data_IF_469653806885
#
_entry.id   IF_469653806885
#
_cell.length_a   1.000
_cell.length_b   1.000
_cell.length_c   1.000
_cell.angle_alpha   90.00
_cell.angle_beta   90.00
_cell.angle_gamma   90.00
#
_symmetry.space_group_name_H-M   'P 1'
#
loop_
_entity.id
_entity.type
_entity.pdbx_description
1 polymer ?
#
# COMPACT_ATOMS: atom_id res chain seq x y z
N UNK A 1 -2.98 -6.02 15.32
CA UNK A 1 -2.74 -5.47 13.90
C UNK A 1 -1.57 -4.23 14.01
N UNK A 2 -0.56 -4.31 13.52
CA UNK A 2 0.02 -3.04 13.59
C UNK A 2 0.13 -2.08 12.36
N UNK A 3 -0.05 -0.75 12.47
CA UNK A 3 -0.31 -0.01 11.02
C UNK A 3 0.88 1.07 11.00
N UNK A 4 1.54 1.12 9.73
CA UNK A 4 2.56 1.92 9.81
C UNK A 4 2.05 3.28 8.73
N UNK A 5 2.48 4.00 8.92
CA UNK A 5 2.24 5.01 8.30
C UNK A 5 3.79 6.24 7.84
N UNK A 6 3.86 5.76 6.19
CA UNK A 6 5.33 6.65 6.14
C UNK A 6 4.77 7.99 5.04
N UNK A 7 5.32 9.20 5.32
CA UNK A 7 4.60 10.23 5.20
C UNK A 7 6.06 10.76 4.59
N UNK A 8 6.13 11.45 3.12
CA UNK A 8 6.75 11.91 2.20
C UNK A 8 7.11 13.35 1.94
N UNK A 9 7.71 14.51 2.65
CA UNK A 9 7.60 16.02 2.56
C UNK A 9 7.54 15.73 1.15
N UNK A 10 8.25 15.67 0.17
CA UNK A 10 8.77 15.82 -1.71
C UNK A 10 8.48 14.28 -2.05
N UNK A 11 7.45 14.13 -2.21
CA UNK A 11 6.97 12.78 -2.98
C UNK A 11 6.91 12.71 -4.54
N UNK A 12 7.75 12.11 -4.97
CA UNK A 12 7.56 11.59 -6.85
C UNK A 12 7.23 9.96 -6.26
N UNK A 13 5.74 9.46 -6.78
CA UNK A 13 5.24 8.38 -7.13
C UNK A 13 6.32 7.45 -7.66
N UNK A 14 7.43 7.11 -7.78
CA UNK A 14 7.95 5.98 -8.84
C UNK A 14 8.09 5.07 -8.97
N UNK A 15 6.71 4.29 -7.90
CA UNK A 15 6.54 3.12 -7.75
C UNK A 15 7.81 2.16 -7.38
N UNK A 16 9.58 2.75 -6.72
CA UNK A 16 10.27 1.95 -6.49
C UNK A 16 10.35 1.36 -5.60
N UNK A 17 9.32 1.21 -4.70
CA UNK A 17 9.07 0.85 -3.68
C UNK A 17 8.80 -0.28 -3.58
N UNK A 18 7.76 -0.62 -4.89
CA UNK A 18 6.79 -1.95 -4.66
C UNK A 18 7.85 -3.09 -4.86
N UNK A 19 9.09 -3.36 -5.61
CA UNK A 19 9.72 -4.47 -5.47
C UNK A 19 10.59 -4.81 -4.25
N UNK A 20 10.65 -3.61 -3.68
CA UNK A 20 11.01 -3.57 -2.02
C UNK A 20 10.43 -4.65 -0.92
N UNK A 21 8.96 -4.18 -0.94
CA UNK A 21 8.16 -4.51 -0.35
C UNK A 21 7.67 -5.85 -0.76
N UNK A 22 7.35 -6.35 -2.18
CA UNK A 22 6.85 -7.60 -2.55
C UNK A 22 8.56 -8.63 -2.09
N UNK A 23 9.50 -8.14 -2.50
CA UNK A 23 10.61 -8.68 -1.52
C UNK A 23 10.56 -9.24 -0.44
N UNK A 24 10.45 -8.42 0.47
CA UNK A 24 10.17 -8.39 2.04
C UNK A 24 8.92 -9.54 2.35
N UNK A 25 8.18 -9.25 1.71
CA UNK A 25 6.80 -10.33 1.69
C UNK A 25 7.10 -11.72 0.86
N UNK A 26 7.72 -12.05 -0.16
CA UNK A 26 8.47 -13.24 -0.36
C UNK A 26 8.93 -13.92 0.70
N UNK A 27 10.26 -13.06 1.08
CA UNK A 27 11.13 -13.52 2.44
C UNK A 27 10.26 -14.00 3.92
N UNK A 28 8.90 -13.36 3.79
CA UNK A 28 8.31 -13.69 4.37
C UNK A 28 8.92 -12.45 5.90
N UNK A 29 9.32 -11.82 6.11
CA UNK A 29 9.68 -10.54 6.81
C UNK A 29 8.60 -9.71 7.05
N UNK A 30 7.55 -9.74 6.26
CA UNK A 30 6.26 -9.17 6.21
C UNK A 30 4.71 -10.02 5.42
N UNK A 31 3.84 -9.39 6.08
CA UNK A 31 3.41 -10.16 5.15
C UNK A 31 2.02 -8.75 5.13
N UNK A 32 2.20 -8.04 3.68
CA UNK A 32 1.15 -7.30 3.16
C UNK A 32 -0.23 -7.68 3.26
N UNK A 33 -1.10 -7.00 3.56
CA UNK A 33 -2.60 -7.30 3.90
C UNK A 33 -3.47 -5.93 3.33
N UNK A 34 -2.57 -4.94 3.33
CA UNK A 34 -3.29 -3.36 2.64
C UNK A 34 -2.48 -2.45 2.19
N UNK A 35 -2.49 -1.89 1.38
CA UNK A 35 -1.42 -0.82 0.49
C UNK A 35 -2.73 0.03 0.11
N UNK A 36 -2.35 1.05 0.76
CA UNK A 36 -2.97 2.79 0.16
C UNK A 36 -2.23 3.50 -0.46
N UNK A 37 -1.86 4.19 -1.43
CA UNK A 37 -1.40 5.39 -1.41
C UNK A 37 -2.44 6.68 -1.76
N UNK A 38 -1.68 7.33 -1.03
CA UNK A 38 -2.98 8.71 -0.94
C UNK A 38 -2.22 9.53 -1.50
N UNK A 39 -2.67 10.63 -2.47
CA UNK A 39 -1.64 12.01 -2.83
C UNK A 39 -2.29 13.38 -3.33
N UNK A 40 -2.15 14.05 -3.04
CA UNK A 40 -3.02 15.46 -2.83
C UNK A 40 -2.44 15.96 -4.65
N UNK A 41 -3.45 16.04 -5.39
CA UNK A 41 -3.04 17.04 -6.49
C UNK A 41 -2.95 18.44 -6.62
N UNK A 42 -2.19 19.25 -7.41
CA UNK A 42 -1.91 20.76 -7.91
C UNK A 42 -3.27 20.81 -7.53
N UNK A 43 -4.54 20.67 -8.07
CA UNK A 43 -5.88 21.36 -7.87
C UNK A 43 -6.53 21.37 -6.54
N UNK A 44 -5.50 20.59 -5.68
CA UNK A 44 -6.47 20.41 -4.01
C UNK A 44 -6.97 19.11 -3.60
N UNK A 45 -7.47 18.22 -5.26
CA UNK A 45 -7.98 17.32 -4.79
C UNK A 45 -7.26 15.93 -3.86
N UNK A 46 -7.77 14.94 -3.35
CA UNK A 46 -7.46 14.31 -2.94
C UNK A 46 -7.30 12.44 -3.89
N UNK A 47 -6.61 11.78 -4.05
CA UNK A 47 -6.70 10.66 -4.61
C UNK A 47 -6.39 9.38 -4.12
N UNK A 48 -6.66 8.13 -4.54
CA UNK A 48 -6.20 7.14 -3.38
C UNK A 48 -5.97 6.04 -4.60
N UNK A 49 -5.13 5.12 -4.41
CA UNK A 49 -4.63 3.85 -5.02
C UNK A 49 -4.48 2.94 -4.15
N UNK A 50 -5.62 1.92 -3.88
CA UNK A 50 -5.39 0.69 -3.11
C UNK A 50 -4.79 -0.39 -3.96
N UNK A 51 -4.44 -1.29 -3.19
CA UNK A 51 -3.32 -2.65 -3.45
C UNK A 51 -3.72 -3.22 -2.33
N UNK A 52 -4.24 -4.94 -2.76
CA UNK A 52 -4.52 -5.16 -1.40
C UNK A 52 -3.43 -6.74 -1.90
N UNK A 53 -3.03 -7.15 -0.96
CA UNK A 53 -2.45 -8.28 -0.76
C UNK A 53 -3.19 -9.70 -0.62
N UNK A 54 -4.61 -9.81 -0.46
CA UNK A 54 -5.51 -10.48 -0.39
C UNK A 54 -6.05 -11.45 -1.55
N UNK A 55 -5.96 -12.76 -1.01
CA UNK A 55 -6.56 -13.84 -2.33
C UNK A 55 -7.87 -13.50 -2.40
N UNK A 56 -8.45 -13.69 -3.44
CA UNK A 56 -10.00 -13.28 -3.70
C UNK A 56 -10.73 -14.15 -2.29
N UNK A 57 -10.55 -15.25 -1.48
CA UNK A 57 -11.23 -15.84 -0.40
C UNK A 57 -10.88 -14.94 1.00
N UNK A 58 -9.80 -14.37 0.75
CA UNK A 58 -9.51 -13.65 2.32
C UNK A 58 -9.94 -12.29 1.92
N UNK A 59 -10.60 -11.95 1.19
CA UNK A 59 -11.32 -10.66 0.91
C UNK A 59 -12.81 -10.66 1.10
N UNK A 60 -13.09 -11.94 1.13
CA UNK A 60 -14.49 -12.10 1.33
C UNK A 60 -14.72 -11.93 2.96
N UNK A 61 -13.31 -12.83 3.77
CA UNK A 61 -13.87 -13.01 5.22
C UNK A 61 -13.26 -11.72 5.72
N UNK A 62 -12.30 -10.75 4.93
CA UNK A 62 -12.45 -9.16 5.47
C UNK A 62 -13.10 -8.24 5.66
N UNK A 63 -14.33 -8.85 4.73
CA UNK A 63 -15.53 -7.98 4.45
C UNK A 63 -15.00 -6.57 3.61
N UNK A 64 -14.19 -6.90 2.75
CA UNK A 64 -13.60 -5.61 1.96
C UNK A 64 -13.97 -5.96 0.10
#
# INVERSE_FOLDING_TARGET
MQLIVIGFRNFEPTGQILPALETAALTGAIRVIDIQFVRKTQDGAVEALQVSGLSDDERVESGR
#
